data_IF_896886919457
#
_entry.id   IF_896886919457
#
_cell.length_a   1.000
_cell.length_b   1.000
_cell.length_c   1.000
_cell.angle_alpha   90.00
_cell.angle_beta   90.00
_cell.angle_gamma   90.00
#
_symmetry.space_group_name_H-M   'P 1'
#
loop_
_entity.id
_entity.type
_entity.pdbx_description
1 polymer ?
#
# COMPACT_ATOMS: atom_id res chain seq x y z
N UNK A 1 -5.98 3.32 20.22
CA UNK A 1 -6.72 2.37 20.71
C UNK A 1 -6.85 1.36 19.91
N UNK A 2 -7.14 1.63 18.02
CA UNK A 2 -7.31 0.49 16.96
C UNK A 2 -5.87 -0.27 17.28
N UNK A 3 -4.82 -0.19 17.34
CA UNK A 3 -3.47 -0.67 17.64
C UNK A 3 -3.40 -1.22 18.52
N UNK A 4 -3.79 -0.90 19.64
CA UNK A 4 -3.76 -1.74 21.11
C UNK A 4 -4.52 -3.52 20.88
N UNK A 5 -5.54 -2.94 20.13
CA UNK A 5 -6.86 -3.93 20.56
C UNK A 5 -6.88 -5.30 19.25
N UNK A 6 -6.29 -4.12 18.09
CA UNK A 6 -6.53 -5.34 16.44
C UNK A 6 -4.96 -5.67 16.28
N UNK A 7 -4.08 -5.36 16.51
CA UNK A 7 -2.93 -4.76 15.90
C UNK A 7 -2.06 -6.28 15.54
N UNK A 8 -2.06 -6.99 16.93
CA UNK A 8 -1.64 -8.48 16.52
C UNK A 8 -2.28 -9.26 15.28
N UNK A 9 -3.91 -9.37 15.86
CA UNK A 9 -4.76 -10.14 14.75
C UNK A 9 -4.72 -9.57 12.94
N UNK A 10 -4.31 -8.43 13.17
CA UNK A 10 -4.24 -7.82 11.54
C UNK A 10 -3.06 -7.74 11.35
N UNK A 11 -1.99 -7.99 12.01
CA UNK A 11 -0.62 -8.65 11.76
C UNK A 11 -0.57 -10.22 11.16
N UNK A 12 -1.58 -10.81 11.49
CA UNK A 12 -1.82 -12.28 10.87
C UNK A 12 -2.38 -12.58 10.04
N UNK A 13 -3.17 -11.39 9.86
CA UNK A 13 -4.25 -11.03 8.24
C UNK A 13 -3.24 -10.94 7.00
N UNK A 14 -2.09 -10.01 7.29
CA UNK A 14 -1.20 -10.12 6.11
C UNK A 14 0.30 -11.20 6.19
N UNK A 15 -0.01 -11.60 7.13
CA UNK A 15 0.93 -12.99 7.32
C UNK A 15 0.48 -13.76 6.71
N UNK A 16 -0.43 -14.36 6.99
CA UNK A 16 -2.01 -15.37 6.25
C UNK A 16 -1.80 -15.10 4.68
N UNK A 17 -2.31 -13.57 4.29
CA UNK A 17 -1.83 -13.56 2.86
C UNK A 17 -0.29 -14.09 2.42
N UNK A 18 0.79 -13.24 3.10
CA UNK A 18 2.17 -13.63 2.93
C UNK A 18 2.73 -14.87 2.31
N UNK A 19 2.34 -15.76 3.59
CA UNK A 19 2.67 -17.11 3.41
C UNK A 19 1.70 -18.14 2.20
N UNK A 20 0.79 -17.55 1.60
CA UNK A 20 -0.23 -18.04 1.11
C UNK A 20 0.26 -17.55 -0.18
N UNK A 21 0.44 -16.75 -1.15
CA UNK A 21 1.01 -16.06 -1.64
C UNK A 21 2.68 -17.06 -2.12
N UNK A 22 3.62 -16.77 -0.95
CA UNK A 22 4.75 -17.37 -0.79
C UNK A 22 4.98 -18.84 -1.56
N UNK A 23 4.02 -19.30 -1.54
CA UNK A 23 4.19 -20.66 -1.98
C UNK A 23 4.01 -20.74 -3.31
N UNK A 24 3.49 -19.92 -4.44
CA UNK A 24 3.41 -19.61 -5.45
C UNK A 24 4.59 -18.62 -6.38
N UNK A 25 5.58 -17.90 -5.21
CA UNK A 25 6.56 -17.21 -5.95
C UNK A 25 7.82 -17.93 -6.49
N UNK A 26 7.94 -17.50 -8.00
CA UNK A 26 8.79 -17.73 -9.19
C UNK A 26 7.99 -18.62 -9.97
N UNK A 27 6.98 -18.92 -10.05
CA UNK A 27 6.01 -19.95 -10.57
C UNK A 27 5.38 -19.75 -11.96
N UNK A 28 5.50 -18.23 -12.03
CA UNK A 28 4.90 -17.42 -13.62
C UNK A 28 3.29 -17.53 -13.10
N UNK A 29 2.70 -17.85 -12.03
CA UNK A 29 1.30 -17.60 -12.19
C UNK A 29 0.78 -16.59 -11.28
N UNK A 30 0.60 -15.15 -11.68
CA UNK A 30 0.12 -14.27 -10.98
C UNK A 30 -1.34 -14.37 -10.50
N UNK A 31 -2.19 -14.46 -11.30
CA UNK A 31 -3.99 -14.77 -10.82
C UNK A 31 -3.44 -15.92 -9.75
N UNK A 32 -3.02 -16.80 -9.62
CA UNK A 32 -3.07 -17.67 -8.61
C UNK A 32 -2.39 -17.25 -7.17
N UNK A 33 -1.77 -16.42 -7.34
CA UNK A 33 -0.65 -16.06 -6.34
C UNK A 33 -1.66 -14.94 -5.61
N UNK A 34 -2.02 -14.33 -6.60
CA UNK A 34 -3.45 -13.18 -6.16
C UNK A 34 -4.82 -13.75 -5.53
N UNK A 35 -4.70 -14.80 -6.15
CA UNK A 35 -6.04 -15.52 -5.32
C UNK A 35 -5.95 -15.87 -4.22
N UNK A 36 -5.15 -16.80 -3.87
CA UNK A 36 -4.76 -17.22 -2.44
C UNK A 36 -4.32 -16.11 -1.83
N UNK A 37 -3.52 -14.73 -1.86
CA UNK A 37 -3.57 -14.26 -1.30
C UNK A 37 -4.92 -13.69 -0.97
N UNK A 38 -5.53 -12.92 -1.23
CA UNK A 38 -6.85 -12.68 -0.87
C UNK A 38 -7.87 -13.76 -0.19
N UNK A 39 -8.14 -14.66 -0.68
CA UNK A 39 -8.75 -16.38 -0.11
C UNK A 39 -7.99 -15.71 1.62
N UNK A 40 -6.67 -16.23 1.93
CA UNK A 40 -6.02 -16.29 2.86
C UNK A 40 -6.26 -15.33 4.33
N UNK A 41 -6.21 -13.87 3.38
CA UNK A 41 -6.85 -12.09 3.67
C UNK A 41 -8.10 -12.16 4.40
N UNK A 42 -8.98 -12.76 3.71
CA UNK A 42 -10.23 -12.30 3.99
C UNK A 42 -11.00 -13.92 5.10
N UNK A 43 -10.39 -14.87 5.06
CA UNK A 43 -10.57 -15.75 6.01
C UNK A 43 -10.41 -15.28 7.15
N UNK A 44 -9.00 -15.10 7.24
CA UNK A 44 -8.28 -14.82 8.78
C UNK A 44 -9.04 -13.40 9.40
N UNK A 45 -9.47 -12.50 8.52
CA UNK A 45 -10.30 -11.28 8.77
C UNK A 45 -11.82 -11.82 9.55
N UNK A 46 -12.62 -12.85 8.52
CA UNK A 46 -13.81 -13.39 9.39
C UNK A 46 -13.63 -14.26 10.58
N UNK A 47 -12.15 -14.17 10.90
CA UNK A 47 -12.06 -14.80 12.40
C UNK A 47 -12.40 -13.86 13.67
N UNK A 48 -11.97 -12.52 13.02
CA UNK A 48 -11.85 -11.58 13.92
C UNK A 48 -13.01 -10.76 14.51
N UNK A 49 -13.04 -10.59 15.98
CA UNK A 49 -14.08 -10.04 16.81
C UNK A 49 -14.00 -8.58 16.66
N UNK A 50 -14.29 -8.02 15.12
CA UNK A 50 -14.65 -6.99 14.40
C UNK A 50 -16.41 -6.86 13.39
N UNK A 51 -16.49 -5.58 13.21
CA UNK A 51 -17.00 -5.06 11.76
C UNK A 51 -16.38 -4.67 11.05
N UNK A 52 -15.56 -4.64 9.77
CA UNK A 52 -14.44 -4.25 9.29
C UNK A 52 -15.73 -4.26 7.45
N UNK A 53 -15.16 -2.90 7.13
CA UNK A 53 -15.63 -2.35 5.84
C UNK A 53 -14.66 -2.45 4.80
N UNK A 54 -14.54 -3.28 3.75
CA UNK A 54 -13.50 -3.17 2.63
C UNK A 54 -13.70 -1.30 1.58
N UNK A 55 -13.04 -1.07 1.85
CA UNK A 55 -12.94 0.90 1.36
C UNK A 55 -12.01 1.21 0.25
N UNK A 56 -11.28 -0.20 0.23
CA UNK A 56 -9.99 -0.50 -0.97
C UNK A 56 -9.89 -1.59 -1.20
N UNK A 57 -9.95 -2.60 -2.12
CA UNK A 57 -10.12 -3.76 -2.05
C UNK A 57 -9.47 -4.24 -3.62
N UNK A 58 -10.33 -5.41 -3.85
CA UNK A 58 -9.54 -6.41 -5.18
C UNK A 58 -10.48 -5.79 -6.78
N UNK A 59 -11.50 -4.78 -6.25
CA UNK A 59 -12.39 -4.35 -7.47
C UNK A 59 -13.79 -4.16 -6.76
N UNK A 60 -14.30 -3.45 -7.72
CA UNK A 60 -16.05 -3.74 -7.48
C UNK A 60 -16.57 -4.98 -7.37
N UNK A 61 -17.61 -4.72 -6.56
CA UNK A 61 -18.88 -5.81 -6.47
C UNK A 61 -18.65 -6.94 -7.45
N UNK A 62 -18.91 -6.56 -8.38
CA UNK A 62 -19.43 -7.39 -10.10
C UNK A 62 -18.46 -8.21 -10.67
N UNK A 63 -17.28 -7.43 -10.20
CA UNK A 63 -15.71 -7.87 -10.89
C UNK A 63 -15.04 -8.64 -9.78
N UNK A 64 -15.18 -8.66 -8.53
CA UNK A 64 -14.27 -8.95 -7.78
C UNK A 64 -15.03 -10.11 -6.73
N UNK A 65 -14.36 -11.41 -6.74
CA UNK A 65 -15.48 -12.39 -5.69
C UNK A 65 -15.66 -12.35 -4.41
N UNK A 66 -14.02 -11.43 -4.21
CA UNK A 66 -13.71 -11.13 -2.64
C UNK A 66 -13.27 -10.09 -2.26
N UNK A 67 -12.91 -9.39 -1.21
CA UNK A 67 -12.42 -8.64 -0.75
C UNK A 67 -12.73 -7.58 -1.66
N UNK A 68 -14.14 -7.28 -2.34
CA UNK A 68 -14.59 -6.43 -3.09
C UNK A 68 -14.93 -5.38 -2.05
N UNK A 69 -15.29 -3.98 -2.81
CA UNK A 69 -15.11 -2.35 -2.51
C UNK A 69 -16.89 -2.90 -1.45
N UNK A 70 -16.91 -2.28 -0.26
CA UNK A 70 -18.26 -2.05 0.47
C UNK A 70 -18.52 -3.76 1.09
N UNK A 71 -17.77 -4.61 0.80
CA UNK A 71 -17.67 -5.97 1.58
C UNK A 71 -17.55 -5.93 3.07
N UNK A 72 -18.29 -5.98 4.15
CA UNK A 72 -18.41 -6.24 5.09
C UNK A 72 -17.29 -7.75 5.61
N UNK A 73 -16.70 -7.68 6.61
CA UNK A 73 -15.48 -8.58 7.12
C UNK A 73 -15.75 -8.69 8.14
N UNK A 74 -15.30 -9.79 8.83
CA UNK A 74 -15.17 -9.90 10.73
C UNK A 74 -16.61 -10.63 10.74
N UNK A 75 -16.02 -11.30 12.57
CA UNK A 75 -17.42 -12.07 12.91
C UNK A 75 -18.71 -11.16 13.06
N UNK A 76 -18.18 -10.19 13.86
CA UNK A 76 -19.37 -9.21 14.06
C UNK A 76 -20.43 -8.66 12.66
N UNK A 77 -20.27 -9.48 11.81
CA UNK A 77 -20.74 -9.00 10.51
C UNK A 77 -21.77 -10.68 9.91
N UNK A 78 -21.64 -11.57 10.28
CA UNK A 78 -22.19 -13.24 10.23
C UNK A 78 -23.26 -13.46 11.23
N UNK A 79 -24.46 -13.51 10.30
CA UNK A 79 -25.50 -13.92 10.98
C UNK A 79 -25.50 -14.63 12.22
N UNK A 80 -24.82 -15.63 12.32
CA UNK A 80 -24.72 -16.71 13.19
C UNK A 80 -23.99 -16.35 14.56
N UNK A 81 -23.01 -15.00 14.45
CA UNK A 81 -22.31 -14.70 15.04
C UNK A 81 -23.15 -12.76 16.20
N UNK A 82 -24.34 -12.80 15.20
CA UNK A 82 -24.80 -11.22 15.83
C UNK A 82 -24.63 -11.51 17.45
N UNK A 83 -25.19 -12.74 18.06
CA UNK A 83 -25.89 -12.31 19.38
C UNK A 83 -24.86 -12.48 20.36
N UNK A 84 -23.10 -13.12 19.60
CA UNK A 84 -22.03 -12.91 20.41
C UNK A 84 -21.40 -11.46 20.14
N UNK A 85 -21.53 -10.64 19.58
CA UNK A 85 -21.30 -9.13 19.28
C UNK A 85 -22.09 -8.22 20.31
N UNK A 86 -21.97 -7.69 21.11
CA UNK A 86 -22.23 -6.51 22.12
C UNK A 86 -22.25 -4.95 21.16
N UNK A 87 -23.13 -4.65 20.89
CA UNK A 87 -22.91 -3.20 20.42
C UNK A 87 -22.41 -2.29 20.97
N UNK A 88 -22.29 -1.81 22.19
CA UNK A 88 -21.18 -0.98 22.99
C UNK A 88 -20.10 -1.33 22.89
N UNK A 89 -19.42 -2.54 22.15
CA UNK A 89 -17.92 -2.85 22.67
C UNK A 89 -17.47 -2.84 20.88
N UNK A 90 -18.84 -3.32 20.44
CA UNK A 90 -18.14 -3.42 18.53
C UNK A 90 -17.29 -2.60 17.99
N UNK A 91 -16.05 -3.12 17.54
CA UNK A 91 -15.00 -2.33 16.39
C UNK A 91 -15.63 -2.22 15.14
N UNK A 92 -16.21 -1.19 14.70
CA UNK A 92 -16.28 -0.71 13.35
C UNK A 92 -14.96 0.09 12.92
N UNK A 93 -14.56 -0.35 11.44
CA UNK A 93 -13.25 0.05 10.78
C UNK A 93 -13.44 -0.12 9.74
N UNK A 94 -13.00 0.79 8.76
CA UNK A 94 -12.69 1.05 7.65
C UNK A 94 -11.17 0.11 7.27
N UNK A 95 -11.06 -0.62 6.10
CA UNK A 95 -10.35 -1.35 5.55
C UNK A 95 -9.91 -1.25 4.27
N UNK A 96 -8.39 -0.91 4.19
CA UNK A 96 -7.74 -0.74 2.63
C UNK A 96 -6.88 -2.25 2.39
N UNK A 97 -6.93 -2.45 1.34
CA UNK A 97 -6.19 -3.91 0.95
C UNK A 97 -5.86 -4.04 -0.05
N UNK A 98 -4.07 -4.53 0.06
CA UNK A 98 -3.74 -5.11 -1.04
C UNK A 98 -2.71 -6.37 -0.85
N UNK A 99 -3.60 -7.60 -0.74
CA UNK A 99 -3.16 -9.17 -0.49
C UNK A 99 -2.04 -9.65 -0.85
N UNK A 100 -1.58 -8.90 -2.59
CA UNK A 100 -0.55 -9.33 -3.24
C UNK A 100 0.30 -8.03 -3.80
N UNK A 101 0.66 -7.20 -3.43
CA UNK A 101 1.14 -5.52 -3.45
C UNK A 101 2.41 -6.01 -4.47
N UNK A 102 2.76 -6.20 -5.71
CA UNK A 102 3.34 -6.62 -6.76
C UNK A 102 3.68 -7.57 -7.08
N UNK A 103 2.34 -8.26 -7.77
CA UNK A 103 1.90 -10.15 -8.28
C UNK A 103 2.76 -10.57 -9.08
N UNK A 104 3.25 -9.33 -10.15
CA UNK A 104 4.09 -9.86 -10.85
C UNK A 104 5.90 -10.10 -10.43
N UNK A 105 6.45 -9.23 -9.35
CA UNK A 105 7.54 -9.74 -8.36
C UNK A 105 7.04 -10.99 -8.11
N UNK A 106 6.08 -11.21 -7.04
CA UNK A 106 5.66 -12.89 -6.70
C UNK A 106 5.92 -13.53 -7.51
N UNK A 107 5.36 -13.44 -8.71
CA UNK A 107 5.05 -14.52 -9.54
C UNK A 107 6.27 -14.77 -10.17
N UNK A 108 7.32 -14.08 -10.51
CA UNK A 108 7.84 -14.35 -11.57
C UNK A 108 9.55 -14.24 -10.28
N UNK A 109 9.37 -14.59 -9.00
CA UNK A 109 10.76 -14.86 -7.49
C UNK A 109 11.50 -13.50 -7.40
N UNK A 110 11.02 -11.99 -7.81
CA UNK A 110 11.70 -11.06 -7.55
C UNK A 110 11.39 -10.75 -6.48
N UNK A 111 12.21 -9.77 -5.80
CA UNK A 111 11.93 -9.67 -4.42
C UNK A 111 11.32 -7.90 -4.48
N UNK A 112 10.32 -7.47 -3.31
CA UNK A 112 10.11 -6.61 -3.32
C UNK A 112 8.19 -6.46 -3.08
N UNK A 113 7.88 -7.78 -3.67
CA UNK A 113 6.42 -8.17 -3.54
C UNK A 113 6.09 -8.18 -1.75
N UNK A 114 4.61 -8.05 -1.59
CA UNK A 114 4.15 -7.81 -0.10
C UNK A 114 2.92 -7.64 0.24
N UNK A 115 2.41 -8.60 1.17
CA UNK A 115 1.01 -8.44 1.59
C UNK A 115 0.63 -6.78 2.15
N UNK A 116 -0.49 -6.49 2.06
CA UNK A 116 -0.43 -4.83 3.03
C UNK A 116 -2.06 -4.86 3.24
N UNK A 117 -1.98 -3.95 4.35
CA UNK A 117 -3.92 -3.74 4.52
C UNK A 117 -3.11 -2.37 5.35
N UNK A 118 -4.10 -1.57 5.39
CA UNK A 118 -4.50 -0.27 6.40
C UNK A 118 -5.60 -0.47 6.77
N UNK A 119 -5.94 0.21 8.18
CA UNK A 119 -7.17 0.04 8.90
C UNK A 119 -7.20 1.52 9.43
N UNK A 120 -8.26 2.23 9.77
CA UNK A 120 -9.16 3.21 10.46
C UNK A 120 -10.15 2.97 10.98
N UNK A 121 -10.91 4.08 12.10
CA UNK A 121 -11.87 3.88 12.46
C UNK A 121 -12.85 4.46 11.48
N UNK A 122 -14.11 3.73 11.30
CA UNK A 122 -14.85 3.98 10.12
C UNK A 122 -15.12 5.20 10.09
N UNK A 123 -15.18 5.90 8.57
CA UNK A 123 -15.18 7.15 7.35
C UNK A 123 -13.30 7.65 8.04
N UNK A 124 -12.19 6.94 8.10
CA UNK A 124 -11.14 7.26 8.12
C UNK A 124 -10.15 6.70 7.17
N UNK A 125 -10.67 6.04 6.45
CA UNK A 125 -10.12 5.71 4.85
C UNK A 125 -10.64 6.54 3.42
N UNK A 126 -9.80 7.05 2.48
CA UNK A 126 -11.10 7.66 1.12
C UNK A 126 -10.36 6.50 0.62
N UNK A 127 -12.11 6.59 0.15
CA UNK A 127 -12.43 5.40 -0.85
C UNK A 127 -11.66 6.25 -2.15
N UNK A 128 -10.81 5.46 -2.57
CA UNK A 128 -10.05 6.09 -3.64
C UNK A 128 -10.81 5.31 -5.04
N UNK A 129 -11.39 6.22 -5.85
CA UNK A 129 -11.77 5.38 -7.33
C UNK A 129 -10.42 4.72 -7.99
N UNK A 130 -10.64 3.23 -8.70
CA UNK A 130 -9.66 3.01 -9.82
C UNK A 130 -9.13 4.13 -10.52
N UNK A 131 -8.30 4.89 -10.37
CA UNK A 131 -7.93 5.88 -11.11
C UNK A 131 -6.25 5.93 -10.83
N UNK A 132 -5.75 6.30 -12.16
CA UNK A 132 -4.22 6.87 -11.79
C UNK A 132 -4.02 7.95 -11.37
N UNK A 133 -3.10 8.12 -10.23
CA UNK A 133 -2.81 9.37 -9.82
C UNK A 133 -1.41 9.43 -9.79
N UNK A 134 -1.03 11.48 -9.78
CA UNK A 134 0.61 11.78 -9.28
C UNK A 134 0.96 11.26 -8.08
N UNK A 135 2.10 10.83 -7.77
CA UNK A 135 2.58 10.58 -6.51
C UNK A 135 3.80 10.47 -5.99
N UNK A 136 4.19 11.69 -4.73
CA UNK A 136 4.86 11.92 -4.20
C UNK A 136 4.94 11.46 -2.75
N UNK A 137 5.91 10.37 -2.27
CA UNK A 137 6.47 10.12 -1.25
C UNK A 137 7.75 10.78 -0.37
N UNK A 138 8.06 11.27 0.37
CA UNK A 138 9.63 11.68 0.82
C UNK A 138 9.27 11.71 2.72
N UNK A 139 10.40 11.57 2.91
CA UNK A 139 10.85 11.43 4.37
C UNK A 139 9.99 12.67 5.60
N UNK A 140 9.77 12.13 6.65
CA UNK A 140 8.99 13.25 7.37
C UNK A 140 9.69 15.08 7.11
N UNK A 141 11.25 14.50 7.65
CA UNK A 141 12.10 16.10 7.41
C UNK A 141 11.35 16.95 6.80
N UNK A 142 10.80 16.90 4.93
CA UNK A 142 10.12 17.08 4.18
C UNK A 142 8.70 17.44 4.41
N UNK A 143 7.92 17.34 5.23
CA UNK A 143 6.42 17.42 5.18
C UNK A 143 6.14 18.64 5.27
N UNK A 144 5.44 19.50 4.40
CA UNK A 144 4.84 20.67 4.18
C UNK A 144 5.74 21.40 3.20
N UNK A 145 6.99 20.97 3.03
CA UNK A 145 7.88 21.34 1.92
C UNK A 145 8.00 20.86 0.56
N UNK A 146 7.89 19.57 0.50
CA UNK A 146 7.58 19.21 -0.80
C UNK A 146 6.30 19.52 -1.55
N UNK A 147 6.40 19.78 -2.76
CA UNK A 147 5.01 19.92 -3.53
C UNK A 147 4.59 19.44 -4.67
N UNK A 148 3.21 18.47 -4.53
CA UNK A 148 3.43 17.17 -5.95
C UNK A 148 3.17 18.04 -7.28
N UNK A 149 2.84 19.28 -7.55
CA UNK A 149 2.90 20.44 -8.23
C UNK A 149 3.95 20.79 -8.51
N UNK A 150 4.97 21.00 -8.23
CA UNK A 150 6.54 21.15 -8.26
C UNK A 150 6.72 20.34 -9.60
N UNK A 151 8.00 20.56 -10.49
CA UNK A 151 9.18 19.77 -10.87
C UNK A 151 9.64 18.86 -10.36
N UNK A 152 10.09 17.89 -10.68
CA UNK A 152 10.97 16.48 -9.72
C UNK A 152 12.59 17.22 -9.31
N UNK A 153 12.60 18.17 -10.22
CA UNK A 153 13.83 19.10 -9.66
C UNK A 153 14.04 20.15 -8.55
N UNK A 154 12.53 20.61 -8.62
CA UNK A 154 12.62 21.68 -7.48
C UNK A 154 12.51 20.94 -5.99
N UNK A 155 11.77 20.07 -6.65
CA UNK A 155 11.46 19.17 -5.10
C UNK A 155 12.75 18.29 -5.01
N UNK A 156 13.65 17.90 -5.41
CA UNK A 156 15.00 17.54 -5.02
C UNK A 156 15.78 18.48 -4.41
N UNK A 157 15.51 19.84 -4.96
CA UNK A 157 16.48 20.64 -4.20
C UNK A 157 16.19 20.95 -2.50
N UNK A 158 14.79 21.00 -3.08
CA UNK A 158 14.09 21.23 -1.34
C UNK A 158 14.14 19.58 -0.54
N UNK A 159 14.32 18.46 -1.04
CA UNK A 159 14.88 17.24 -0.50
C UNK A 159 16.09 17.38 0.14
N UNK A 160 16.86 17.92 -0.57
CA UNK A 160 18.41 17.86 -0.28
C UNK A 160 18.67 18.88 0.87
N UNK A 161 17.93 20.31 0.79
CA UNK A 161 18.11 21.05 1.65
C UNK A 161 17.44 20.68 3.30
N UNK A 162 16.42 19.63 3.36
CA UNK A 162 15.22 18.76 4.25
C UNK A 162 16.22 17.82 4.86
N UNK A 163 17.53 17.30 4.20
CA UNK A 163 18.14 15.93 4.56
C UNK A 163 19.39 16.41 4.92
N UNK A 164 19.67 17.72 4.52
CA UNK A 164 21.40 17.95 4.54
C UNK A 164 22.04 16.95 3.59
N UNK A 165 21.86 16.53 2.40
CA UNK A 165 22.58 16.00 1.68
C UNK A 165 22.75 16.69 0.20
N UNK A 166 23.36 16.49 -1.04
CA UNK A 166 23.50 17.16 -2.00
C UNK A 166 22.88 16.49 -3.21
N UNK A 167 22.40 16.89 -4.08
CA UNK A 167 21.31 16.44 -4.88
C UNK A 167 22.01 14.54 -5.91
N UNK A 168 23.43 14.56 -5.56
CA UNK A 168 23.54 13.06 -6.09
C UNK A 168 23.44 12.20 -5.55
N UNK A 169 23.64 12.15 -4.07
CA UNK A 169 23.26 11.63 -3.02
C UNK A 169 21.93 10.69 -2.93
N UNK A 170 20.97 11.93 -3.44
CA UNK A 170 19.10 11.51 -3.38
C UNK A 170 19.12 9.91 -4.25
N UNK A 171 18.43 9.57 -3.85
CA UNK A 171 17.71 8.55 -4.41
C UNK A 171 16.15 8.69 -4.29
N UNK A 172 15.42 8.30 -6.00
CA UNK A 172 14.22 8.55 -6.39
C UNK A 172 13.91 7.09 -6.65
N UNK A 173 12.93 6.60 -6.03
CA UNK A 173 12.08 5.35 -6.61
C UNK A 173 11.06 6.02 -7.64
N UNK A 174 10.97 5.09 -9.25
CA UNK A 174 10.11 5.45 -10.21
C UNK A 174 9.85 4.34 -10.91
N UNK A 175 8.86 4.38 -10.66
CA UNK A 175 8.15 2.81 -12.02
C UNK A 175 8.46 3.18 -13.44
N UNK A 176 9.41 1.90 -13.71
CA UNK A 176 9.64 1.70 -14.82
C UNK A 176 8.44 1.33 -16.03
N UNK A 177 7.80 2.22 -16.26
CA UNK A 177 6.84 2.67 -17.44
C UNK A 177 7.20 3.82 -18.57
N UNK A 178 6.50 3.55 -19.61
CA UNK A 178 6.71 4.45 -20.77
C UNK A 178 6.19 5.99 -20.16
N UNK A 179 5.47 5.94 -19.71
CA UNK A 179 4.92 7.47 -19.16
C UNK A 179 5.94 8.31 -18.07
N UNK A 180 6.53 7.47 -17.27
CA UNK A 180 8.05 8.17 -16.77
C UNK A 180 9.08 8.40 -17.45
N UNK A 181 9.50 8.47 -18.93
CA UNK A 181 10.42 8.54 -19.05
C UNK A 181 10.68 10.06 -19.12
N UNK A 182 10.06 10.87 -19.32
CA UNK A 182 10.50 12.79 -19.03
C UNK A 182 10.86 12.88 -17.72
N UNK A 183 10.42 12.02 -16.38
CA UNK A 183 9.89 12.25 -14.88
C UNK A 183 11.50 11.46 -14.75
N UNK A 184 12.05 10.34 -15.34
CA UNK A 184 13.05 9.61 -14.92
C UNK A 184 14.53 10.49 -15.80
N UNK A 185 14.10 11.32 -16.67
CA UNK A 185 15.44 12.18 -17.39
C UNK A 185 15.63 13.15 -16.61
N UNK A 186 14.83 14.04 -16.28
CA UNK A 186 14.60 15.27 -15.43
C UNK A 186 15.31 14.88 -13.95
N UNK A 187 14.95 13.84 -13.24
CA UNK A 187 15.54 13.32 -12.12
C UNK A 187 17.13 13.14 -12.35
N UNK A 188 17.40 12.37 -13.32
CA UNK A 188 18.32 12.34 -13.64
C UNK A 188 19.57 13.26 -14.18
N UNK A 189 18.77 14.31 -14.81
CA UNK A 189 19.58 15.66 -15.18
C UNK A 189 19.79 16.83 -14.37
N UNK A 190 19.05 16.38 -12.89
CA UNK A 190 18.99 16.98 -11.76
C UNK A 190 20.08 16.59 -10.95
N UNK A 191 20.94 15.49 -11.32
CA UNK A 191 21.94 14.50 -10.69
C UNK A 191 21.29 13.75 -9.37
N UNK A 192 20.26 13.45 -9.41
CA UNK A 192 19.98 12.43 -8.32
C UNK A 192 19.60 10.67 -8.97
N UNK A 193 19.97 9.94 -8.17
CA UNK A 193 19.91 8.28 -8.54
C UNK A 193 18.58 8.06 -9.03
N UNK A 194 18.08 7.68 -9.93
CA UNK A 194 16.81 6.86 -9.58
C UNK A 194 16.71 5.41 -9.76
N UNK A 195 16.17 4.90 -8.76
CA UNK A 195 15.93 3.46 -8.23
C UNK A 195 14.66 2.95 -9.22
N UNK A 196 14.95 2.22 -10.53
CA UNK A 196 13.30 1.62 -10.95
C UNK A 196 13.14 0.42 -10.71
N UNK A 197 11.88 0.53 -10.21
CA UNK A 197 10.82 -0.60 -9.89
C UNK A 197 9.83 -1.10 -11.20
N UNK A 198 9.81 -2.41 -11.26
CA UNK A 198 8.76 -3.14 -12.23
C UNK A 198 7.81 -3.27 -11.83
N UNK A 199 6.88 -3.39 -10.26
CA UNK A 199 5.68 -2.88 -9.81
C UNK A 199 5.78 -2.35 -7.95
N UNK A 200 4.82 -2.71 -7.11
CA UNK A 200 4.72 -2.74 -6.16
C UNK A 200 5.14 -1.12 -5.42
N UNK A 201 4.67 0.26 -5.94
CA UNK A 201 4.82 1.30 -5.24
C UNK A 201 4.35 1.23 -4.07
N UNK A 202 3.89 0.98 -3.48
CA UNK A 202 3.40 1.13 -2.06
C UNK A 202 4.70 0.60 -1.02
N UNK A 203 5.59 -0.20 -1.44
CA UNK A 203 6.67 -0.51 -0.82
C UNK A 203 7.96 0.55 -0.62
N UNK A 204 7.85 1.31 -1.83
CA UNK A 204 8.79 2.02 -1.95
C UNK A 204 8.50 3.62 -1.14
N UNK A 205 7.16 3.73 -1.56
CA UNK A 205 6.51 4.99 -0.29
C UNK A 205 6.54 4.80 0.92
N UNK A 206 6.43 3.27 1.27
CA UNK A 206 6.76 3.20 3.14
C UNK A 206 8.29 3.14 3.46
N UNK A 207 9.16 2.90 2.31
CA UNK A 207 10.27 2.72 2.53
C UNK A 207 10.74 4.71 2.77
N UNK A 208 10.56 5.45 1.98
CA UNK A 208 10.67 6.75 2.18
C UNK A 208 10.72 7.18 3.59
N UNK A 209 9.51 6.75 4.45
CA UNK A 209 9.16 7.05 6.03
C UNK A 209 10.54 6.91 6.75
N UNK A 210 11.24 5.80 6.05
CA UNK A 210 11.81 5.33 7.58
C UNK A 210 13.59 4.97 6.85
N UNK A 211 14.49 5.80 8.16
CA UNK A 211 15.75 5.88 7.70
C UNK A 211 16.58 4.61 7.78
N UNK A 212 17.65 4.47 6.56
CA UNK A 212 18.11 3.60 6.70
C UNK A 212 18.16 2.83 5.53
N UNK A 213 16.82 3.23 4.90
CA UNK A 213 16.60 2.24 3.86
C UNK A 213 16.67 2.72 2.19
N UNK A 214 17.88 4.12 2.39
CA UNK A 214 18.45 4.41 1.00
C UNK A 214 17.42 4.68 0.24
N UNK A 215 15.89 5.44 0.62
CA UNK A 215 15.12 5.75 -0.54
C UNK A 215 14.54 7.19 0.31
N UNK A 216 15.23 8.02 -0.77
CA UNK A 216 14.82 9.69 -0.33
C UNK A 216 13.56 10.10 -1.08
N UNK A 217 12.82 9.43 -2.07
CA UNK A 217 11.59 9.76 -2.23
C UNK A 217 10.85 8.97 -3.17
N UNK A 218 9.86 8.92 -3.58
CA UNK A 218 8.90 7.76 -4.51
C UNK A 218 8.40 8.79 -5.14
N UNK A 219 8.36 9.15 -6.54
CA UNK A 219 7.91 9.78 -7.44
C UNK A 219 7.61 9.17 -8.87
N UNK A 220 5.55 9.75 -8.70
CA UNK A 220 5.58 8.96 -10.76
C UNK A 220 4.10 9.04 -10.62
N UNK A 221 3.20 8.21 -11.57
CA UNK A 221 2.09 8.17 -11.46
C UNK A 221 1.61 7.16 -11.65
N UNK A 222 0.76 6.05 -10.70
CA UNK A 222 0.22 5.01 -10.01
C UNK A 222 -1.41 5.30 -10.02
N UNK A 223 -1.85 3.65 -9.66
CA UNK A 223 -3.19 3.88 -8.95
C UNK A 223 -3.56 4.33 -7.69
N UNK A 224 -4.93 5.00 -7.83
CA UNK A 224 -4.65 5.73 -6.46
C UNK A 224 -5.16 5.34 -5.40
N UNK A 225 -5.60 3.63 -5.52
CA UNK A 225 -5.93 2.62 -4.04
C UNK A 225 -4.90 2.21 -3.41
N UNK A 226 -3.32 2.37 -3.89
CA UNK A 226 -2.21 1.96 -3.19
C UNK A 226 -1.73 3.35 -2.37
N UNK A 227 -2.34 4.69 -2.93
CA UNK A 227 -1.67 5.62 -2.80
C UNK A 227 -2.62 6.02 -1.28
N UNK A 228 -3.91 5.76 -1.38
CA UNK A 228 -4.26 5.50 0.11
C UNK A 228 -3.40 4.65 1.28
N UNK A 229 -3.31 3.57 0.89
CA UNK A 229 -2.59 2.62 1.56
C UNK A 229 -1.40 2.98 1.92
N UNK A 230 -0.56 4.27 0.82
CA UNK A 230 0.80 4.09 1.29
C UNK A 230 0.47 5.84 2.06
N UNK A 231 -0.52 6.34 2.06
CA UNK A 231 -0.83 7.79 2.99
C UNK A 231 -0.68 6.83 4.44
N UNK A 232 -1.43 6.18 4.06
CA UNK A 232 -1.80 5.39 6.07
C UNK A 232 -0.98 5.36 6.32
N UNK A 233 -0.08 4.51 6.25
CA UNK A 233 1.48 4.14 6.48
C UNK A 233 2.74 5.58 6.62
N UNK A 234 2.20 6.52 6.20
CA UNK A 234 3.15 7.66 6.15
C UNK A 234 2.56 8.88 7.34
N UNK A 235 1.14 8.22 7.71
CA UNK A 235 0.80 9.14 8.96
C UNK A 235 1.59 8.81 10.50
#
# INVERSE_FOLDING_TARGET
MLETTLGLEIIEVVEKAAIASARWMGKGEKDTADLVAVEAMRERMNEIHMRGRIVIGEGERDDAPMLYIGEEVGICTREDAKDYCNPDELIEIDIAVAPCEGTNLCAYGQPGSMAVLAISEKGGLFHAPDFYMKKLAAPSAAKGKVDIRKSATENLKILGECLDRAIDELVVVVMKRDRHTELIQEIRDAGARVRLISDGDVSAAISCGFSGTNTHALMGIGAAPEGVISAAAMR
#
